data_IF_407437790523
#
_entry.id   IF_407437790523
#
_cell.length_a   1.000
_cell.length_b   1.000
_cell.length_c   1.000
_cell.angle_alpha   90.00
_cell.angle_beta   90.00
_cell.angle_gamma   90.00
#
_symmetry.space_group_name_H-M   'P 1'
#
loop_
_entity.id
_entity.type
_entity.pdbx_description
1 polymer ?
#
# COMPACT_ATOMS: atom_id res chain seq x y z
N UNK A 1 10.73 10.04 24.92
CA UNK A 1 10.44 8.64 23.63
C UNK A 1 10.67 9.19 22.04
N UNK A 2 11.20 8.26 21.72
CA UNK A 2 11.59 8.34 20.26
C UNK A 2 10.37 8.64 19.45
N UNK A 3 10.40 9.83 18.85
CA UNK A 3 9.24 9.85 17.48
C UNK A 3 9.69 9.13 16.21
N UNK A 4 8.84 8.55 16.16
CA UNK A 4 8.59 7.16 15.34
C UNK A 4 8.35 7.91 13.83
N UNK A 5 9.04 7.99 12.61
CA UNK A 5 8.54 8.63 11.53
C UNK A 5 7.71 7.64 10.62
N UNK A 6 6.69 7.91 10.52
CA UNK A 6 5.83 7.00 9.93
C UNK A 6 5.60 7.57 8.23
N UNK A 7 5.35 6.70 7.83
CA UNK A 7 4.63 6.37 6.36
C UNK A 7 3.08 6.20 6.05
N UNK A 8 2.11 7.01 5.77
CA UNK A 8 0.87 7.34 5.36
C UNK A 8 0.68 6.30 4.39
N UNK A 9 -0.45 5.10 4.37
CA UNK A 9 -0.95 4.58 3.72
C UNK A 9 -1.87 5.10 2.59
N UNK A 10 -2.21 6.38 3.03
CA UNK A 10 -3.47 7.62 2.08
C UNK A 10 -5.16 7.12 2.20
N UNK A 11 -5.20 5.81 2.95
CA UNK A 11 -6.69 5.60 3.56
C UNK A 11 -6.88 6.55 4.78
N UNK A 12 -7.64 7.70 5.04
CA UNK A 12 -7.57 8.37 5.88
C UNK A 12 -7.84 8.00 7.02
N UNK A 13 -8.57 6.91 7.37
CA UNK A 13 -9.65 6.06 8.41
C UNK A 13 -8.19 5.06 8.72
N UNK A 14 -7.88 4.60 7.89
CA UNK A 14 -6.76 3.66 8.36
C UNK A 14 -5.42 4.54 8.86
N UNK A 15 -4.99 5.58 7.97
CA UNK A 15 -4.10 5.96 8.85
C UNK A 15 -4.50 6.36 10.54
N UNK A 16 -5.52 7.04 10.84
CA UNK A 16 -5.83 7.37 11.96
C UNK A 16 -5.82 6.53 12.88
N UNK A 17 -6.20 5.21 12.61
CA UNK A 17 -5.88 3.80 13.51
C UNK A 17 -4.74 3.36 13.43
N UNK A 18 -3.59 3.45 12.39
CA UNK A 18 -2.35 3.23 12.68
C UNK A 18 -1.70 4.46 13.38
N UNK A 19 -1.89 5.67 13.70
CA UNK A 19 -1.46 6.62 14.57
C UNK A 19 -0.56 7.65 13.64
N UNK A 20 -1.37 7.50 12.15
CA UNK A 20 -0.35 8.34 10.97
C UNK A 20 0.03 7.30 10.01
N UNK A 21 0.34 6.13 10.13
CA UNK A 21 0.73 5.21 9.02
C UNK A 21 1.64 4.22 9.62
N UNK A 22 2.26 3.95 9.10
CA UNK A 22 3.06 2.47 9.01
C UNK A 22 4.46 2.95 9.93
N UNK A 23 5.09 2.18 10.36
CA UNK A 23 6.42 2.65 10.87
C UNK A 23 7.75 2.74 9.74
N UNK A 24 8.52 3.79 10.04
CA UNK A 24 9.18 3.38 9.05
C UNK A 24 10.26 2.82 9.33
N UNK A 25 11.28 1.89 8.04
CA UNK A 25 12.10 0.80 8.51
C UNK A 25 11.75 -0.47 8.74
N UNK A 26 10.37 -0.61 9.19
CA UNK A 26 9.84 -2.09 9.55
C UNK A 26 9.37 -2.33 8.49
N UNK A 27 9.40 -3.75 8.80
CA UNK A 27 8.32 -5.23 7.91
C UNK A 27 6.56 -4.79 8.62
N UNK A 28 5.68 -4.70 7.99
CA UNK A 28 4.47 -4.74 8.33
C UNK A 28 3.89 -6.12 7.36
N UNK A 29 3.10 -7.30 8.17
CA UNK A 29 2.60 -7.78 7.72
C UNK A 29 1.16 -7.37 7.62
N UNK A 30 0.29 -7.99 6.46
CA UNK A 30 -1.15 -7.71 5.66
C UNK A 30 -1.45 -9.27 5.52
N UNK A 31 -2.54 -9.79 6.62
CA UNK A 31 -2.92 -11.18 6.37
C UNK A 31 -4.61 -11.20 6.25
N UNK A 32 -5.20 -12.04 5.63
CA UNK A 32 -6.40 -12.73 5.81
C UNK A 32 -6.74 -12.98 4.46
N UNK A 33 -8.25 -13.75 4.11
CA UNK A 33 -8.56 -15.05 3.36
C UNK A 33 -8.22 -14.03 1.28
N UNK A 34 -8.76 -15.42 0.81
CA UNK A 34 -8.76 -14.74 -0.22
C UNK A 34 -9.77 -13.97 -0.87
N UNK A 35 -9.87 -12.76 -1.54
CA UNK A 35 -10.33 -12.09 -1.75
C UNK A 35 -10.77 -10.73 -0.63
N UNK A 36 -9.90 -10.85 0.46
CA UNK A 36 -10.22 -9.58 1.38
C UNK A 36 -9.27 -8.40 1.15
N UNK A 37 -8.90 -8.52 -0.13
CA UNK A 37 -8.40 -6.95 -0.62
C UNK A 37 -7.30 -6.54 -0.35
N UNK A 38 -5.66 -7.45 0.25
CA UNK A 38 -4.74 -7.47 0.74
C UNK A 38 -3.69 -7.12 -0.99
N UNK A 39 -4.26 -7.46 -1.75
CA UNK A 39 -3.66 -7.30 -3.15
C UNK A 39 -3.59 -5.75 -3.02
N UNK A 40 -5.01 -5.40 -3.54
CA UNK A 40 -5.21 -3.57 -3.57
C UNK A 40 -5.07 -2.83 -2.56
N UNK A 41 -4.78 -2.86 -1.14
CA UNK A 41 -4.18 -2.70 -0.09
C UNK A 41 -2.71 -2.46 -0.37
N UNK A 42 -1.83 -3.05 -1.03
CA UNK A 42 -0.40 -3.34 -1.14
C UNK A 42 -0.18 -2.13 -2.46
N UNK A 43 -1.14 -2.50 -3.25
CA UNK A 43 -0.98 -1.66 -4.34
C UNK A 43 -1.25 -0.08 -4.20
N UNK A 44 -2.39 0.05 -3.46
CA UNK A 44 -2.85 1.72 -3.37
C UNK A 44 -1.73 2.33 -2.40
N UNK A 45 -0.78 1.89 -0.94
CA UNK A 45 -0.12 2.40 -0.26
C UNK A 45 1.05 2.62 -1.09
N UNK A 46 1.77 1.72 -2.21
CA UNK A 46 2.34 2.42 -3.05
C UNK A 46 2.18 3.31 -4.20
N UNK A 47 1.21 3.14 -4.57
CA UNK A 47 0.29 4.39 -5.93
C UNK A 47 0.02 5.56 -4.66
N UNK A 48 -0.61 5.61 -4.03
CA UNK A 48 -0.68 7.00 -3.13
C UNK A 48 1.02 7.44 -2.73
N UNK A 49 2.14 6.44 -1.92
CA UNK A 49 3.11 6.91 -2.35
C UNK A 49 3.86 7.90 -3.63
N UNK A 50 3.59 7.13 -4.37
CA UNK A 50 4.12 7.65 -5.54
C UNK A 50 3.42 8.98 -5.87
N UNK A 51 2.42 8.94 -6.07
CA UNK A 51 1.21 10.19 -6.46
C UNK A 51 1.15 11.33 -5.29
N UNK A 52 1.19 10.90 -4.06
CA UNK A 52 0.43 11.75 -3.16
C UNK A 52 1.57 12.43 -2.57
N UNK A 53 2.81 11.36 -2.23
CA UNK A 53 4.19 11.93 -1.18
C UNK A 53 4.91 11.61 -1.83
N UNK A 54 5.22 11.97 -3.17
CA UNK A 54 6.20 11.87 -3.78
C UNK A 54 7.32 10.59 -3.55
N UNK A 55 6.83 9.33 -2.98
CA UNK A 55 7.48 8.06 -2.16
C UNK A 55 7.99 7.37 -3.52
N UNK A 56 8.92 6.72 -3.90
CA UNK A 56 9.44 6.16 -5.03
C UNK A 56 9.04 4.47 -4.11
N UNK A 57 8.27 3.85 -5.09
CA UNK A 57 7.76 2.36 -4.24
C UNK A 57 7.92 0.92 -5.30
N UNK A 58 8.35 0.28 -4.88
CA UNK A 58 8.12 -1.44 -5.88
C UNK A 58 7.35 -2.57 -5.02
N UNK A 59 6.63 -2.70 -6.13
CA UNK A 59 5.56 -4.07 -6.06
C UNK A 59 6.26 -5.21 -6.51
N UNK A 60 6.51 -6.01 -5.59
CA UNK A 60 6.89 -7.74 -5.99
C UNK A 60 5.84 -8.86 -5.57
N UNK A 61 5.62 -9.10 -6.44
CA UNK A 61 4.12 -10.61 -6.65
C UNK A 61 4.66 -11.87 -7.37
N UNK A 62 4.16 -12.46 -7.00
CA UNK A 62 4.39 -14.66 -6.93
C UNK A 62 3.58 -15.10 -7.73
N UNK A 63 2.42 -14.13 -7.57
CA UNK A 63 1.11 -15.00 -7.71
C UNK A 63 0.04 -14.43 -9.01
N UNK A 64 0.57 -13.30 -9.77
CA UNK A 64 0.54 -12.66 -11.06
C UNK A 64 1.69 -12.21 -11.49
N UNK A 65 0.74 -12.06 -12.67
CA UNK A 65 2.25 -11.19 -13.44
C UNK A 65 1.95 -9.72 -13.63
N UNK A 66 3.15 -8.94 -13.65
CA UNK A 66 2.94 -7.54 -13.81
C UNK A 66 2.21 -6.71 -14.83
N UNK A 67 1.84 -7.36 -15.90
CA UNK A 67 0.79 -7.11 -16.53
C UNK A 67 -0.86 -6.98 -16.15
N UNK A 68 -1.41 -8.35 -15.36
CA UNK A 68 -2.12 -9.05 -15.33
C UNK A 68 -2.70 -7.85 -14.16
N UNK A 69 -1.48 -7.57 -13.23
CA UNK A 69 -1.90 -7.11 -11.95
C UNK A 69 -2.06 -5.22 -12.60
N UNK A 70 -1.15 -4.79 -13.50
CA UNK A 70 -1.67 -3.29 -13.88
C UNK A 70 -2.97 -3.16 -14.61
N UNK A 71 -3.60 -4.40 -15.14
CA UNK A 71 -5.03 -3.85 -16.06
C UNK A 71 -5.43 -3.96 -15.03
N UNK A 72 -5.75 -4.95 -13.79
CA UNK A 72 -6.87 -5.03 -13.01
C UNK A 72 -6.39 -3.62 -12.04
N UNK A 73 -5.69 -3.17 -11.73
CA UNK A 73 -5.52 -1.71 -11.21
C UNK A 73 -6.25 -0.29 -12.63
N UNK A 74 -5.78 -0.39 -13.74
CA UNK A 74 -6.21 0.23 -14.38
C UNK A 74 -7.60 0.19 -14.60
N UNK A 75 -8.19 -0.92 -14.57
CA UNK A 75 -9.76 -1.15 -14.35
C UNK A 75 -10.54 -0.67 -12.94
N UNK A 76 -9.78 0.14 -11.66
CA UNK A 76 -10.29 0.70 -10.94
C UNK A 76 -9.66 1.90 -10.89
N UNK A 77 -9.54 2.40 -11.93
CA UNK A 77 -8.92 3.88 -12.23
C UNK A 77 -7.69 4.35 -11.73
N UNK A 78 -6.36 3.44 -11.75
CA UNK A 78 -5.50 3.74 -10.80
C UNK A 78 -4.39 3.31 -11.97
N UNK A 79 -3.32 4.51 -12.07
CA UNK A 79 -2.56 4.61 -13.29
C UNK A 79 -1.06 4.87 -12.69
#
# INVERSE_FOLDING_TARGET
MTNIERARIGIAELDSILAGGLPRGSVTLVAGGPGTGKTILAVQFILNGATRYSEKGMFVTFNESSKILKQNMLSLGWN
#
